data_IF_170598531907
#
_entry.id   IF_170598531907
#
_cell.length_a   1.000
_cell.length_b   1.000
_cell.length_c   1.000
_cell.angle_alpha   90.00
_cell.angle_beta   90.00
_cell.angle_gamma   90.00
#
_symmetry.space_group_name_H-M   'P 1'
#
loop_
_entity.id
_entity.type
_entity.pdbx_description
1 polymer ?
#
# COMPACT_ATOMS: atom_id res chain seq x y z
N UNK A 1 -62.62 22.72 97.87
CA UNK A 1 -63.10 23.54 97.51
C UNK A 1 -63.92 23.15 96.07
N UNK A 2 -65.06 22.93 96.15
CA UNK A 2 -66.11 22.36 95.46
C UNK A 2 -66.71 23.71 94.50
N UNK A 3 -67.18 23.30 93.38
CA UNK A 3 -67.86 23.81 92.23
C UNK A 3 -68.14 25.80 92.73
N UNK A 4 -67.48 26.17 92.19
CA UNK A 4 -67.77 28.13 92.25
C UNK A 4 -68.28 28.17 90.60
N UNK A 5 -68.66 27.44 89.73
CA UNK A 5 -68.97 27.77 88.71
C UNK A 5 -70.76 27.03 88.37
N UNK A 6 -71.49 27.91 88.15
CA UNK A 6 -73.06 27.02 88.26
C UNK A 6 -72.67 26.20 86.88
N UNK A 7 -73.39 24.79 87.11
CA UNK A 7 -73.08 24.10 85.58
C UNK A 7 -73.85 24.48 84.92
N UNK A 8 -75.23 25.30 85.23
CA UNK A 8 -76.05 26.05 83.99
C UNK A 8 -75.06 27.39 83.02
N UNK A 9 -74.48 28.20 83.90
CA UNK A 9 -72.82 28.57 83.44
C UNK A 9 -72.35 28.05 82.10
N UNK A 10 -71.41 27.00 82.52
CA UNK A 10 -70.54 26.21 82.10
C UNK A 10 -71.68 25.92 80.70
N UNK A 11 -72.45 25.34 80.92
CA UNK A 11 -73.41 24.77 79.62
C UNK A 11 -73.84 25.64 78.94
N UNK A 12 -74.32 27.14 79.33
CA UNK A 12 -74.13 28.39 78.14
C UNK A 12 -72.98 28.42 77.99
N UNK A 13 -71.50 28.70 78.15
CA UNK A 13 -70.56 29.11 77.81
C UNK A 13 -69.82 28.45 76.96
N UNK A 14 -70.56 26.92 76.69
CA UNK A 14 -70.20 25.70 75.76
C UNK A 14 -71.18 25.76 74.82
N UNK A 15 -72.04 26.20 75.04
CA UNK A 15 -73.35 26.25 73.84
C UNK A 15 -72.96 27.61 73.09
N UNK A 16 -72.79 28.90 73.60
CA UNK A 16 -71.86 29.87 73.02
C UNK A 16 -70.93 29.75 71.95
N UNK A 17 -69.73 28.83 72.52
CA UNK A 17 -68.58 28.32 71.98
C UNK A 17 -68.92 27.53 71.00
N UNK A 18 -70.01 26.90 70.67
CA UNK A 18 -70.60 26.20 69.78
C UNK A 18 -70.50 26.48 68.45
N UNK A 19 -69.69 27.33 67.94
CA UNK A 19 -70.42 28.33 66.59
C UNK A 19 -70.56 26.69 64.96
N UNK A 20 -72.04 26.86 64.92
CA UNK A 20 -72.51 25.67 63.75
C UNK A 20 -72.30 26.45 62.88
N UNK A 21 -72.21 27.28 62.41
CA UNK A 21 -72.72 28.28 61.48
C UNK A 21 -70.76 28.31 60.72
N UNK A 22 -70.24 28.76 61.47
CA UNK A 22 -68.64 28.96 61.04
C UNK A 22 -68.46 27.29 60.49
N UNK A 23 -68.65 26.21 61.15
CA UNK A 23 -68.49 24.66 60.50
C UNK A 23 -69.31 25.04 59.12
N UNK A 24 -70.80 25.10 59.51
CA UNK A 24 -71.44 25.06 57.67
C UNK A 24 -70.80 25.40 56.96
N UNK A 25 -70.36 26.74 57.05
CA UNK A 25 -69.49 27.74 55.70
C UNK A 25 -68.18 26.79 55.92
N UNK A 26 -67.70 26.60 56.64
CA UNK A 26 -66.38 25.76 56.64
C UNK A 26 -66.27 24.49 55.22
N UNK A 27 -67.56 23.51 55.48
CA UNK A 27 -68.23 22.66 54.86
C UNK A 27 -68.43 22.98 53.14
N UNK A 28 -69.60 23.94 53.24
CA UNK A 28 -69.66 24.79 52.18
C UNK A 28 -67.93 24.81 51.18
N UNK A 29 -67.44 25.73 51.66
CA UNK A 29 -65.88 25.85 50.76
C UNK A 29 -65.74 24.92 51.10
N UNK A 30 -65.28 23.41 51.40
CA UNK A 30 -65.13 22.21 51.28
C UNK A 30 -65.76 22.01 50.37
N UNK A 31 -66.76 21.95 49.79
CA UNK A 31 -67.39 21.33 49.32
C UNK A 31 -67.42 22.13 47.36
N UNK A 32 -66.97 23.16 47.50
CA UNK A 32 -66.99 24.22 46.46
C UNK A 32 -65.55 23.95 46.19
N UNK A 33 -64.54 23.85 47.10
CA UNK A 33 -62.72 23.31 46.18
C UNK A 33 -63.11 21.72 45.65
N UNK A 34 -64.35 21.17 46.61
CA UNK A 34 -63.70 19.85 45.89
C UNK A 34 -64.00 19.24 44.39
N UNK A 35 -65.50 20.30 44.67
CA UNK A 35 -66.24 20.66 42.34
C UNK A 35 -65.07 21.44 41.78
N UNK A 36 -64.26 22.28 42.17
CA UNK A 36 -63.02 22.80 41.65
C UNK A 36 -62.30 21.80 41.34
N UNK A 37 -61.53 21.13 41.95
CA UNK A 37 -61.10 20.45 42.18
C UNK A 37 -60.99 18.78 40.81
N UNK A 38 -62.35 18.57 40.92
CA UNK A 38 -62.94 17.82 39.82
C UNK A 38 -62.67 18.12 38.93
N UNK A 39 -63.28 19.09 38.47
CA UNK A 39 -63.79 20.08 37.15
C UNK A 39 -62.06 20.08 36.95
N UNK A 40 -60.78 20.71 37.26
CA UNK A 40 -59.35 20.79 37.01
C UNK A 40 -58.75 18.90 36.84
N UNK A 41 -59.27 18.64 37.81
CA UNK A 41 -58.83 17.07 37.20
C UNK A 41 -58.98 16.40 35.90
N UNK A 42 -61.01 16.28 35.35
CA UNK A 42 -61.81 16.34 34.29
C UNK A 42 -60.66 16.68 33.25
N UNK A 43 -60.60 18.16 33.54
CA UNK A 43 -59.74 18.76 32.23
C UNK A 43 -58.37 18.42 32.15
N UNK A 44 -57.58 18.19 33.09
CA UNK A 44 -56.45 17.67 33.02
C UNK A 44 -56.13 16.35 32.67
N UNK A 45 -56.82 15.17 32.61
CA UNK A 45 -57.30 14.31 31.86
C UNK A 45 -57.64 14.22 30.24
N UNK A 46 -58.61 15.27 29.82
CA UNK A 46 -58.97 15.64 28.61
C UNK A 46 -57.90 15.98 27.65
N UNK A 47 -56.94 16.75 28.51
CA UNK A 47 -55.89 17.77 27.64
C UNK A 47 -55.12 16.34 27.79
N UNK A 48 -54.92 15.35 28.86
CA UNK A 48 -53.86 14.53 28.20
C UNK A 48 -54.20 13.21 27.57
N UNK A 49 -55.47 13.22 27.29
CA UNK A 49 -56.01 12.11 26.14
C UNK A 49 -55.58 12.70 24.71
N UNK A 50 -55.68 14.36 24.07
CA UNK A 50 -55.77 14.87 23.49
C UNK A 50 -54.54 14.71 23.23
N UNK A 51 -53.30 14.89 24.17
CA UNK A 51 -52.14 15.16 23.37
C UNK A 51 -51.29 13.58 23.10
N UNK A 52 -51.91 12.73 23.83
CA UNK A 52 -52.01 11.36 23.74
C UNK A 52 -52.21 11.06 22.44
N UNK A 53 -53.52 11.44 21.67
CA UNK A 53 -53.99 11.02 20.55
C UNK A 53 -53.46 11.68 19.39
N UNK A 54 -53.10 12.96 19.56
CA UNK A 54 -52.02 13.91 18.77
C UNK A 54 -50.62 13.16 18.81
N UNK A 55 -49.74 13.08 19.91
CA UNK A 55 -48.48 11.59 19.66
C UNK A 55 -48.37 10.35 19.20
N UNK A 56 -49.75 9.03 19.66
CA UNK A 56 -50.07 8.63 18.61
C UNK A 56 -50.15 8.86 17.20
N UNK A 57 -50.46 9.47 17.03
CA UNK A 57 -51.07 10.04 14.91
C UNK A 57 -49.88 10.37 14.68
N UNK A 58 -48.77 11.14 15.22
CA UNK A 58 -47.49 11.76 15.01
C UNK A 58 -46.71 10.41 14.79
N UNK A 59 -46.75 9.61 15.72
CA UNK A 59 -45.59 8.61 15.43
C UNK A 59 -45.82 7.18 14.88
N UNK A 60 -47.47 7.44 14.49
CA UNK A 60 -47.53 6.45 13.33
C UNK A 60 -47.59 6.96 12.26
N UNK A 61 -48.02 8.30 11.63
CA UNK A 61 -47.42 8.79 10.96
C UNK A 61 -45.72 8.37 10.31
N UNK A 62 -44.78 8.84 11.41
CA UNK A 62 -43.73 8.69 11.33
C UNK A 62 -43.26 7.39 10.61
N UNK A 63 -43.68 6.50 11.88
CA UNK A 63 -43.31 4.72 11.23
C UNK A 63 -43.62 4.59 9.99
N UNK A 64 -44.70 5.14 9.21
CA UNK A 64 -45.35 4.84 7.95
C UNK A 64 -44.67 5.44 6.76
N UNK A 65 -43.79 6.66 7.09
CA UNK A 65 -43.43 7.08 6.28
C UNK A 65 -41.71 6.35 6.70
N UNK A 66 -41.55 5.75 7.73
CA UNK A 66 -40.15 5.30 7.58
C UNK A 66 -40.17 3.73 7.28
N UNK A 67 -40.98 3.24 7.05
CA UNK A 67 -42.10 1.69 5.95
C UNK A 67 -41.71 2.67 4.65
N UNK A 68 -42.32 3.75 4.30
CA UNK A 68 -42.07 4.03 2.90
C UNK A 68 -40.52 4.41 2.47
N UNK A 69 -39.74 4.80 3.63
CA UNK A 69 -38.42 5.20 3.23
C UNK A 69 -37.81 3.55 2.79
N UNK A 70 -37.87 3.09 3.83
CA UNK A 70 -37.45 1.24 3.90
C UNK A 70 -37.93 0.49 2.82
N UNK A 71 -38.91 0.79 2.40
CA UNK A 71 -39.80 0.17 1.53
C UNK A 71 -38.99 0.98 -0.57
N UNK A 72 -38.69 2.22 -0.26
CA UNK A 72 -38.23 3.16 -1.49
C UNK A 72 -37.13 2.13 -2.47
N UNK A 73 -37.16 1.79 -3.31
CA UNK A 73 -36.63 1.40 -4.33
C UNK A 73 -35.44 1.87 -4.47
N UNK A 74 -35.45 3.40 -4.57
CA UNK A 74 -34.13 4.30 -4.61
C UNK A 74 -33.08 3.89 -2.88
N UNK A 75 -33.59 3.34 -1.92
CA UNK A 75 -32.62 3.17 -0.80
C UNK A 75 -31.93 1.79 -1.51
N UNK A 76 -32.68 0.48 -1.56
CA UNK A 76 -32.09 -0.59 -2.05
C UNK A 76 -31.29 -0.43 -3.55
N UNK A 77 -31.66 0.68 -4.30
CA UNK A 77 -30.43 0.90 -5.40
C UNK A 77 -29.44 1.36 -4.80
N UNK A 78 -29.41 2.35 -4.42
CA UNK A 78 -28.35 2.99 -3.57
C UNK A 78 -27.55 1.91 -2.76
N UNK A 79 -27.81 1.35 -1.88
CA UNK A 79 -27.75 -0.07 -1.22
C UNK A 79 -26.93 -0.55 -2.06
N UNK A 80 -27.08 -1.96 -3.10
CA UNK A 80 -26.84 -1.96 -4.49
C UNK A 80 -25.36 -1.69 -4.85
N UNK A 81 -25.33 -0.34 -5.11
CA UNK A 81 -24.60 0.55 -5.76
C UNK A 81 -23.09 0.84 -4.83
N UNK A 82 -23.31 0.77 -3.59
CA UNK A 82 -22.76 1.25 -2.34
C UNK A 82 -22.13 -0.39 -2.58
N UNK A 83 -22.47 -1.51 -2.50
CA UNK A 83 -22.03 -3.13 -2.55
C UNK A 83 -21.10 -3.19 -3.71
N UNK A 84 -21.64 -2.45 -4.48
CA UNK A 84 -21.13 -3.07 -5.89
C UNK A 84 -19.43 -2.19 -6.01
N UNK A 85 -19.91 -0.78 -5.40
CA UNK A 85 -17.92 0.30 -5.45
C UNK A 85 -17.81 -0.67 -4.64
N UNK A 86 -17.82 -1.35 -3.69
CA UNK A 86 -17.00 -1.91 -2.36
C UNK A 86 -16.45 -2.88 -3.00
N UNK A 87 -16.80 -4.20 -3.85
CA UNK A 87 -16.60 -4.78 -4.27
C UNK A 87 -15.46 -4.86 -5.37
N UNK A 88 -16.00 -3.75 -6.09
CA UNK A 88 -15.03 -2.61 -7.01
C UNK A 88 -13.31 -2.62 -6.35
N UNK A 89 -13.64 -1.69 -5.56
CA UNK A 89 -12.14 -1.49 -4.24
C UNK A 89 -11.42 -2.69 -3.93
N UNK A 90 -12.39 -3.50 -3.32
CA UNK A 90 -11.70 -5.24 -2.98
C UNK A 90 -11.18 -5.33 -3.94
N UNK A 91 -11.38 -5.14 -5.16
CA UNK A 91 -10.83 -6.24 -6.37
C UNK A 91 -9.52 -5.63 -7.17
N UNK A 92 -9.87 -3.70 -6.79
CA UNK A 92 -8.25 -2.96 -7.52
C UNK A 92 -7.42 -2.89 -6.26
N UNK A 93 -8.06 -3.18 -4.76
CA UNK A 93 -6.98 -3.48 -3.61
C UNK A 93 -5.95 -4.88 -4.08
N UNK A 94 -6.72 -5.72 -4.52
CA UNK A 94 -6.44 -7.13 -4.73
C UNK A 94 -5.35 -6.75 -6.05
N UNK A 95 -5.59 -6.44 -6.71
CA UNK A 95 -4.95 -6.00 -8.50
C UNK A 95 -3.78 -5.08 -7.93
N UNK A 96 -3.71 -4.48 -7.13
CA UNK A 96 -2.88 -3.68 -6.52
C UNK A 96 -1.42 -3.97 -5.67
N UNK A 97 -2.13 -5.08 -5.16
CA UNK A 97 -1.07 -5.93 -3.76
C UNK A 97 -0.38 -6.68 -4.95
N UNK A 98 -0.92 -7.65 -5.79
CA UNK A 98 -0.33 -8.14 -6.99
C UNK A 98 0.33 -7.44 -7.35
N UNK A 99 0.27 -6.66 -7.76
CA UNK A 99 1.33 -5.51 -8.90
C UNK A 99 2.47 -4.90 -8.31
N UNK A 100 2.32 -5.17 -6.96
CA UNK A 100 2.99 -4.22 -5.64
C UNK A 100 4.08 -5.50 -5.65
N UNK A 101 3.49 -6.52 -5.38
CA UNK A 101 4.57 -7.81 -4.95
C UNK A 101 5.49 -7.92 -6.19
N UNK A 102 4.66 -8.36 -7.54
CA UNK A 102 5.53 -8.51 -8.63
C UNK A 102 6.16 -7.12 -8.92
N UNK A 103 5.77 -5.84 -8.23
CA UNK A 103 7.19 -4.89 -8.68
C UNK A 103 8.18 -5.52 -7.74
N UNK A 104 8.16 -6.08 -6.58
CA UNK A 104 9.02 -5.99 -5.56
C UNK A 104 9.88 -7.44 -5.98
N UNK A 105 9.32 -8.41 -6.42
CA UNK A 105 10.10 -9.45 -6.77
C UNK A 105 11.05 -8.82 -8.18
N UNK A 106 10.30 -8.62 -8.85
CA UNK A 106 10.98 -7.68 -9.82
C UNK A 106 12.20 -7.05 -9.51
N UNK A 107 11.92 -6.14 -8.74
CA UNK A 107 13.45 -5.18 -8.54
C UNK A 107 14.00 -5.53 -7.58
N UNK A 108 14.02 -6.90 -6.57
CA UNK A 108 14.70 -7.88 -5.70
C UNK A 108 15.51 -8.75 -7.28
N UNK A 109 14.96 -8.96 -8.09
CA UNK A 109 15.71 -9.54 -9.00
C UNK A 109 16.67 -8.93 -9.77
N UNK A 110 16.59 -7.21 -10.00
CA UNK A 110 16.93 -6.71 -10.82
C UNK A 110 18.41 -6.30 -9.85
N UNK A 111 18.09 -6.22 -8.78
CA UNK A 111 19.28 -6.21 -7.89
C UNK A 111 20.19 -6.98 -7.88
N UNK A 112 19.81 -8.23 -7.63
CA UNK A 112 20.77 -9.54 -8.02
C UNK A 112 21.50 -9.72 -8.74
N UNK A 113 20.84 -9.20 -10.38
CA UNK A 113 21.35 -9.42 -11.71
C UNK A 113 22.36 -8.09 -11.57
N UNK A 114 22.18 -7.15 -11.35
CA UNK A 114 23.57 -6.03 -10.51
C UNK A 114 24.53 -6.73 -10.20
N UNK A 115 24.27 -7.07 -8.38
CA UNK A 115 25.63 -7.57 -8.08
C UNK A 115 25.97 -8.52 -8.65
N UNK A 116 25.21 -10.08 -9.47
CA UNK A 116 26.17 -10.78 -10.69
C UNK A 116 26.83 -9.99 -11.69
N UNK A 117 26.37 -9.30 -12.08
CA UNK A 117 27.21 -8.59 -13.18
C UNK A 117 28.30 -7.46 -12.64
N UNK A 118 28.66 -6.35 -11.54
CA UNK A 118 29.50 -6.19 -10.89
C UNK A 118 29.91 -7.68 -10.63
N UNK A 119 30.15 -8.64 -10.17
CA UNK A 119 30.84 -9.64 -9.71
C UNK A 119 31.79 -10.51 -11.24
N UNK A 120 30.71 -10.14 -11.99
CA UNK A 120 31.62 -10.84 -13.33
C UNK A 120 32.44 -9.62 -14.16
N UNK A 121 32.01 -8.51 -14.00
CA UNK A 121 33.01 -7.51 -14.19
C UNK A 121 34.32 -7.38 -13.45
N UNK A 122 34.43 -7.48 -12.27
CA UNK A 122 35.77 -7.92 -11.35
C UNK A 122 36.32 -9.02 -11.69
N UNK A 123 35.92 -10.24 -11.91
CA UNK A 123 36.69 -11.65 -12.99
C UNK A 123 36.88 -11.13 -13.74
N UNK A 124 36.68 -10.33 -14.84
CA UNK A 124 37.52 -10.07 -15.61
C UNK A 124 37.94 -9.12 -15.50
N UNK A 125 38.20 -7.93 -14.88
CA UNK A 125 39.13 -7.14 -14.67
C UNK A 125 40.76 -8.00 -14.01
N UNK A 126 40.01 -9.17 -13.39
CA UNK A 126 41.29 -9.98 -12.90
C UNK A 126 41.78 -10.97 -13.66
N UNK A 127 41.25 -11.04 -14.57
CA UNK A 127 41.56 -12.76 -15.74
C UNK A 127 42.64 -11.46 -16.42
N UNK A 128 42.20 -9.89 -16.68
CA UNK A 128 43.06 -9.19 -17.77
C UNK A 128 44.49 -9.20 -17.27
N UNK A 129 44.57 -9.27 -15.87
CA UNK A 129 45.52 -9.09 -15.26
C UNK A 129 46.96 -10.50 -15.25
N UNK A 130 46.21 -11.30 -15.90
CA UNK A 130 46.94 -12.71 -15.81
C UNK A 130 47.50 -12.94 -17.18
N UNK A 131 47.27 -12.29 -18.45
CA UNK A 131 48.28 -12.12 -19.66
C UNK A 131 48.59 -10.79 -20.00
N UNK A 132 50.03 -10.86 -18.97
CA UNK A 132 51.01 -9.80 -19.31
C UNK A 132 51.44 -9.79 -21.39
N UNK A 133 51.65 -8.43 -21.54
CA UNK A 133 51.23 -7.94 -22.62
C UNK A 133 53.05 -7.87 -23.39
N UNK A 134 53.87 -8.10 -22.31
CA UNK A 134 55.17 -7.96 -22.54
C UNK A 134 55.93 -8.96 -23.10
N UNK A 135 55.32 -10.43 -23.02
CA UNK A 135 55.97 -11.81 -24.18
C UNK A 135 55.63 -11.29 -25.25
N UNK A 136 54.48 -10.99 -25.67
CA UNK A 136 53.95 -10.76 -26.84
C UNK A 136 54.09 -9.70 -27.78
N UNK A 137 54.79 -8.50 -27.24
CA UNK A 137 55.73 -7.72 -27.89
C UNK A 137 56.76 -7.84 -28.02
N UNK A 138 57.48 -8.56 -26.94
CA UNK A 138 59.00 -9.32 -27.91
C UNK A 138 59.51 -10.11 -29.06
N UNK A 139 57.90 -11.22 -29.14
CA UNK A 139 57.89 -11.41 -30.09
C UNK A 139 57.40 -11.03 -31.57
N UNK A 140 56.71 -10.01 -31.60
CA UNK A 140 56.43 -9.29 -32.57
C UNK A 140 57.87 -8.30 -32.83
N UNK A 141 58.27 -8.11 -31.97
CA UNK A 141 59.84 -7.44 -32.37
C UNK A 141 60.47 -8.13 -33.04
N UNK A 142 60.90 -9.56 -32.71
CA UNK A 142 61.66 -9.92 -33.49
C UNK A 142 61.25 -10.38 -34.59
N UNK A 143 60.09 -10.37 -35.07
CA UNK A 143 59.42 -11.12 -36.57
C UNK A 143 59.59 -9.84 -37.12
N UNK A 144 59.36 -8.72 -36.73
CA UNK A 144 59.44 -7.26 -37.22
C UNK A 144 60.75 -7.24 -37.67
N UNK A 145 61.66 -7.59 -36.85
CA UNK A 145 63.45 -6.96 -37.50
C UNK A 145 63.78 -8.37 -38.62
N UNK A 146 63.59 -9.77 -38.62
CA UNK A 146 63.66 -10.57 -39.55
C UNK A 146 63.27 -9.64 -41.01
N UNK A 147 61.75 -9.49 -40.72
CA UNK A 147 60.74 -9.00 -41.96
C UNK A 147 61.89 -7.82 -42.44
N UNK A 148 61.85 -7.22 -41.85
CA UNK A 148 62.62 -5.58 -42.16
C UNK A 148 64.41 -6.52 -42.94
N UNK A 149 64.96 -7.45 -42.35
CA UNK A 149 65.71 -7.98 -42.84
C UNK A 149 65.70 -8.19 -44.95
N UNK A 150 64.32 -8.97 -44.79
CA UNK A 150 63.31 -9.19 -45.65
C UNK A 150 63.55 -11.26 -45.77
N UNK A 151 63.49 -11.49 -44.39
CA UNK A 151 63.00 -13.04 -44.93
C UNK A 151 61.86 -12.98 -45.13
N UNK A 152 61.03 -13.68 -45.70
CA UNK A 152 59.68 -13.77 -45.51
C UNK A 152 59.09 -15.41 -45.78
N UNK A 153 58.52 -15.80 -44.36
CA UNK A 153 58.24 -17.53 -44.59
C UNK A 153 57.12 -17.43 -45.32
N UNK A 154 56.76 -18.52 -46.21
CA UNK A 154 55.87 -18.76 -46.40
C UNK A 154 55.32 -20.46 -45.68
N UNK A 155 54.64 -20.44 -44.94
CA UNK A 155 54.05 -21.55 -43.84
C UNK A 155 53.44 -22.72 -44.75
N UNK A 156 52.79 -22.44 -46.08
CA UNK A 156 52.11 -23.00 -46.71
C UNK A 156 52.90 -23.56 -47.64
N UNK A 157 53.99 -23.62 -48.22
CA UNK A 157 54.60 -23.83 -49.30
C UNK A 157 55.86 -24.64 -48.80
N UNK A 158 56.24 -23.97 -47.50
CA UNK A 158 58.24 -24.25 -46.93
C UNK A 158 58.78 -23.76 -47.57
N UNK A 159 58.52 -22.74 -48.09
CA UNK A 159 59.43 -21.77 -48.88
C UNK A 159 59.92 -20.56 -47.99
N UNK A 160 60.90 -20.16 -47.77
CA UNK A 160 62.04 -18.81 -47.56
C UNK A 160 62.20 -18.08 -48.70
N UNK A 161 61.75 -17.01 -48.61
CA UNK A 161 61.57 -15.98 -49.75
C UNK A 161 62.98 -15.12 -49.08
N UNK A 162 63.85 -14.47 -49.54
CA UNK A 162 65.20 -13.94 -49.34
C UNK A 162 65.02 -12.87 -50.22
N UNK A 163 64.70 -11.91 -49.58
CA UNK A 163 65.16 -10.56 -50.57
C UNK A 163 66.06 -9.61 -49.77
N UNK A 164 67.31 -8.92 -50.99
CA UNK A 164 68.24 -8.52 -50.66
C UNK A 164 67.77 -7.01 -51.73
N UNK A 165 67.80 -6.48 -50.87
CA UNK A 165 67.73 -4.80 -51.40
C UNK A 165 68.91 -3.87 -52.20
N UNK A 166 69.82 -4.25 -52.29
CA UNK A 166 71.28 -3.68 -52.51
C UNK A 166 71.73 -4.46 -53.71
N UNK A 167 71.27 -6.02 -54.18
CA UNK A 167 71.71 -6.41 -55.37
C UNK A 167 70.38 -6.84 -55.86
N UNK A 168 69.08 -6.56 -55.66
CA UNK A 168 67.92 -6.45 -56.11
C UNK A 168 67.53 -8.04 -56.74
N UNK A 169 67.78 -8.54 -55.95
CA UNK A 169 67.94 -10.50 -56.10
C UNK A 169 66.78 -10.85 -55.42
N UNK A 170 65.86 -11.80 -55.29
CA UNK A 170 64.92 -12.50 -54.75
C UNK A 170 65.44 -14.23 -54.71
N UNK A 171 65.48 -14.92 -53.76
CA UNK A 171 65.90 -16.05 -54.23
C UNK A 171 64.74 -16.83 -53.35
N UNK A 172 64.64 -18.20 -53.64
CA UNK A 172 63.65 -19.36 -53.23
C UNK A 172 64.31 -20.37 -52.64
N UNK A 173 63.96 -20.19 -51.03
CA UNK A 173 64.96 -21.76 -50.64
C UNK A 173 63.87 -22.76 -50.28
N UNK A 174 63.71 -24.09 -50.53
CA UNK A 174 62.77 -24.73 -49.87
C UNK A 174 63.87 -25.14 -48.46
N UNK A 175 63.32 -24.80 -47.68
CA UNK A 175 63.65 -25.75 -46.19
C UNK A 175 63.27 -26.69 -45.66
N UNK A 176 62.15 -27.14 -46.46
CA UNK A 176 61.33 -28.27 -45.78
C UNK A 176 61.91 -29.71 -46.42
N UNK A 177 63.00 -29.48 -47.47
CA UNK A 177 63.84 -31.19 -47.91
C UNK A 177 65.06 -31.29 -47.24
N UNK A 178 64.77 -32.46 -46.45
CA UNK A 178 65.96 -33.05 -45.50
C UNK A 178 66.94 -33.16 -45.74
N UNK A 179 67.72 -32.95 -47.25
CA UNK A 179 68.98 -32.31 -48.21
C UNK A 179 69.53 -31.22 -47.18
N UNK A 180 69.37 -30.61 -46.73
CA UNK A 180 70.02 -29.60 -46.33
C UNK A 180 70.34 -29.08 -44.82
N UNK A 181 71.62 -29.44 -44.88
CA UNK A 181 71.85 -28.99 -42.92
C UNK A 181 71.45 -27.50 -42.66
N UNK A 182 71.08 -27.57 -41.89
CA UNK A 182 70.65 -26.78 -40.26
C UNK A 182 72.29 -25.03 -41.29
N UNK A 183 73.25 -25.82 -40.91
CA UNK A 183 74.58 -25.12 -41.35
C UNK A 183 74.46 -24.96 -42.61
N UNK A 184 74.61 -25.61 -43.40
CA UNK A 184 73.79 -25.10 -45.04
C UNK A 184 73.10 -23.99 -45.17
N UNK A 185 71.53 -24.15 -44.48
CA UNK A 185 70.62 -23.29 -44.50
C UNK A 185 71.23 -21.81 -43.64
N UNK A 186 72.01 -21.75 -43.18
CA UNK A 186 72.20 -20.59 -42.40
C UNK A 186 73.13 -20.26 -43.14
N UNK A 187 74.17 -20.70 -43.46
CA UNK A 187 75.63 -19.97 -44.29
C UNK A 187 74.55 -19.89 -45.52
N UNK A 188 73.69 -20.09 -46.52
CA UNK A 188 73.22 -19.49 -47.27
C UNK A 188 72.61 -18.21 -47.18
N UNK A 189 71.56 -18.30 -46.38
CA UNK A 189 70.82 -17.05 -45.89
C UNK A 189 71.80 -16.17 -45.81
N UNK A 190 72.98 -15.97 -45.15
CA UNK A 190 74.12 -15.19 -44.84
C UNK A 190 74.58 -14.60 -45.79
N UNK A 191 75.27 -15.57 -47.31
CA UNK A 191 75.82 -15.54 -48.20
C UNK A 191 74.88 -14.88 -49.04
N UNK A 192 74.10 -14.52 -49.32
CA UNK A 192 72.84 -13.82 -49.96
C UNK A 192 72.50 -12.38 -49.62
N UNK A 193 72.67 -12.41 -48.12
CA UNK A 193 72.74 -10.72 -47.74
C UNK A 193 73.42 -9.83 -48.40
#
# INVERSE_FOLDING_TARGET
MVLQIDPAELLRETLEGCDIETDIDTIDRIAENLRVLQTERENKIVTGQQELQTLSGKLAQQKQVVQEMEASKVRNEIKSRIKESQNAELDINKALKELTSARQELSTNMSNLVDEFNSLEKQIEDLDYIEEPEDKDAVVLKLMVYRKLGLKVDLKSSVLIIYNKEKNLTDFLNYGDDKYSDYFISNYIWDRF
#
